data_IF_044497199424
#
_entry.id   IF_044497199424
#
_cell.length_a   1.000
_cell.length_b   1.000
_cell.length_c   1.000
_cell.angle_alpha   90.00
_cell.angle_beta   90.00
_cell.angle_gamma   90.00
#
_symmetry.space_group_name_H-M   'P 1'
#
loop_
_entity.id
_entity.type
_entity.pdbx_description
1 polymer ?
#
# COMPACT_ATOMS: atom_id res chain seq x y z
N UNK A 1 21.72 -23.05 -12.63
CA UNK A 1 20.80 -22.48 -13.93
C UNK A 1 19.59 -22.47 -13.80
N UNK A 2 18.64 -21.80 -13.21
CA UNK A 2 17.52 -21.83 -13.44
C UNK A 2 16.85 -20.29 -13.72
N UNK A 3 16.62 -20.06 -14.46
CA UNK A 3 16.05 -18.71 -14.74
C UNK A 3 14.85 -18.09 -14.01
N UNK A 4 15.23 -17.05 -14.00
CA UNK A 4 14.07 -15.95 -13.40
C UNK A 4 13.47 -15.76 -14.30
N UNK A 5 11.80 -16.32 -14.35
CA UNK A 5 11.17 -15.93 -15.25
C UNK A 5 10.82 -14.69 -14.96
N UNK A 6 10.50 -13.32 -15.61
CA UNK A 6 9.59 -11.74 -15.59
C UNK A 6 8.26 -12.43 -15.07
N UNK A 7 7.27 -12.40 -14.07
CA UNK A 7 5.99 -12.01 -14.08
C UNK A 7 4.85 -13.60 -14.13
N UNK A 8 4.42 -13.70 -12.93
CA UNK A 8 3.23 -14.25 -13.01
C UNK A 8 2.34 -13.99 -11.88
N UNK A 9 2.03 -12.40 -11.73
CA UNK A 9 0.61 -11.99 -10.67
C UNK A 9 0.02 -11.32 -11.79
N UNK A 10 -0.28 -11.44 -13.02
CA UNK A 10 -1.20 -11.56 -14.18
C UNK A 10 -1.35 -12.60 -14.57
N UNK A 11 -3.08 -12.66 -14.42
CA UNK A 11 -3.84 -13.77 -14.37
C UNK A 11 -4.04 -14.71 -13.75
N UNK A 12 -5.14 -15.07 -12.43
CA UNK A 12 -6.19 -15.82 -12.85
C UNK A 12 -7.02 -15.63 -11.70
N UNK A 13 -8.21 -14.96 -11.93
CA UNK A 13 -9.73 -15.31 -11.30
C UNK A 13 -9.90 -14.49 -10.45
N UNK A 14 -11.05 -13.07 -10.38
CA UNK A 14 -12.18 -13.04 -11.39
C UNK A 14 -13.26 -14.29 -11.13
N UNK A 15 -13.94 -14.29 -9.56
CA UNK A 15 -15.16 -13.75 -9.48
C UNK A 15 -15.60 -13.01 -8.64
N UNK A 16 -16.72 -12.21 -9.24
CA UNK A 16 -17.81 -11.59 -9.57
C UNK A 16 -17.63 -10.59 -7.91
N UNK A 17 -17.22 -9.31 -8.29
CA UNK A 17 -17.43 -8.61 -6.72
C UNK A 17 -18.19 -7.16 -8.70
N UNK A 18 -18.97 -7.89 -8.64
CA UNK A 18 -20.30 -7.02 -9.57
C UNK A 18 -21.23 -6.83 -8.78
N UNK A 19 -21.48 -6.04 -7.63
CA UNK A 19 -22.59 -6.06 -7.33
C UNK A 19 -21.77 -4.44 -5.88
N UNK A 20 -21.04 -3.25 -5.97
CA UNK A 20 -21.38 -2.45 -5.11
C UNK A 20 -21.91 -1.69 -6.40
N UNK A 21 -23.29 -1.88 -6.25
CA UNK A 21 -24.48 -1.42 -7.30
C UNK A 21 -24.48 0.40 -7.28
N UNK A 22 -24.68 0.59 -8.32
CA UNK A 22 -24.73 2.31 -8.96
C UNK A 22 -25.93 3.12 -8.22
N UNK A 23 -25.71 4.37 -8.57
CA UNK A 23 -26.83 5.31 -8.40
C UNK A 23 -27.93 5.94 -7.59
N UNK A 24 -28.10 5.22 -7.09
CA UNK A 24 -29.56 5.38 -6.19
C UNK A 24 -29.93 5.70 -4.78
N UNK A 25 -29.10 5.03 -4.28
CA UNK A 25 -29.14 4.27 -2.59
C UNK A 25 -28.49 5.75 -1.46
N UNK A 26 -29.83 6.08 -1.03
CA UNK A 26 -29.34 7.56 -0.41
C UNK A 26 -27.85 7.53 0.43
N UNK A 27 -26.79 8.16 0.52
CA UNK A 27 -25.93 8.36 0.97
C UNK A 27 -25.26 8.08 2.30
N UNK A 28 -26.17 8.75 3.61
CA UNK A 28 -27.09 8.05 4.62
C UNK A 28 -27.24 6.92 5.08
N UNK A 29 -28.26 6.12 4.01
CA UNK A 29 -28.27 5.08 4.73
C UNK A 29 -27.34 3.51 4.13
N UNK A 30 -26.48 4.11 3.24
CA UNK A 30 -24.63 2.91 3.48
C UNK A 30 -24.03 3.60 4.68
N UNK A 31 -23.70 4.58 4.90
CA UNK A 31 -22.81 5.27 5.89
C UNK A 31 -23.22 5.04 7.57
N UNK A 32 -24.96 4.54 7.35
CA UNK A 32 -25.41 3.66 8.78
C UNK A 32 -24.60 2.70 8.85
N UNK A 33 -24.71 1.82 8.06
CA UNK A 33 -24.42 0.68 7.41
C UNK A 33 -22.91 0.15 7.54
N UNK A 34 -22.20 1.13 6.82
CA UNK A 34 -20.97 1.18 7.22
C UNK A 34 -20.35 1.31 8.62
N UNK A 35 -21.21 1.90 9.58
CA UNK A 35 -20.52 2.28 10.69
C UNK A 35 -20.75 1.36 11.77
N UNK A 36 -22.21 0.89 11.37
CA UNK A 36 -22.27 -0.24 12.30
C UNK A 36 -21.71 -1.61 12.07
N UNK A 37 -20.85 -2.23 11.00
CA UNK A 37 -19.86 -2.67 10.02
C UNK A 37 -18.76 -2.78 11.13
N UNK A 38 -18.31 -1.34 10.76
CA UNK A 38 -16.83 -1.14 11.82
C UNK A 38 -17.15 -1.39 13.10
N UNK A 39 -18.21 -1.39 13.66
CA UNK A 39 -18.26 -1.19 15.05
C UNK A 39 -18.56 -2.59 15.65
N UNK A 40 -19.15 -3.89 14.72
CA UNK A 40 -19.40 -5.03 15.50
C UNK A 40 -19.09 -5.49 13.64
N UNK A 41 -17.96 -6.19 12.94
CA UNK A 41 -18.14 -6.55 11.62
C UNK A 41 -18.21 -8.40 11.91
N UNK A 42 -18.96 -8.49 13.04
CA UNK A 42 -19.39 -9.85 13.07
C UNK A 42 -21.22 -9.98 12.99
N UNK A 43 -21.52 -9.16 14.40
CA UNK A 43 -23.34 -9.21 14.15
C UNK A 43 -23.64 -7.98 13.01
N UNK A 44 -22.64 -7.62 12.48
CA UNK A 44 -23.49 -6.28 11.19
C UNK A 44 -23.13 -6.75 9.99
N UNK A 45 -22.82 -7.62 9.34
CA UNK A 45 -22.76 -8.39 7.53
C UNK A 45 -23.58 -7.23 7.02
N UNK A 46 -22.60 -7.05 5.83
CA UNK A 46 -22.87 -6.52 4.56
C UNK A 46 -22.69 -7.71 3.56
N UNK A 47 -23.07 -7.13 2.03
CA UNK A 47 -22.87 -8.36 1.10
C UNK A 47 -21.75 -8.45 0.78
N UNK A 48 -20.74 -9.58 0.34
CA UNK A 48 -19.54 -10.26 0.74
C UNK A 48 -18.77 -9.20 -0.45
N UNK A 49 -18.86 -8.67 -0.85
CA UNK A 49 -18.08 -7.57 -1.82
C UNK A 49 -18.06 -6.25 -1.37
N UNK A 50 -18.71 -5.80 -0.41
CA UNK A 50 -19.03 -4.88 0.15
C UNK A 50 -17.97 -4.93 1.69
N UNK A 51 -18.17 -6.83 2.35
CA UNK A 51 -17.12 -6.81 3.62
C UNK A 51 -15.80 -6.92 2.55
N UNK A 52 -15.47 -7.43 1.64
CA UNK A 52 -13.83 -7.68 0.95
C UNK A 52 -13.39 -5.96 1.06
N UNK A 53 -14.44 -5.21 0.80
CA UNK A 53 -13.82 -3.88 0.47
C UNK A 53 -13.46 -3.25 1.71
N UNK A 54 -14.71 -3.13 2.59
CA UNK A 54 -14.82 -2.75 3.74
C UNK A 54 -13.97 -3.30 4.94
N UNK A 55 -13.71 -4.54 4.93
CA UNK A 55 -12.65 -5.31 5.80
C UNK A 55 -11.07 -4.76 5.22
N UNK A 56 -10.92 -5.34 4.13
CA UNK A 56 -9.75 -4.36 3.87
C UNK A 56 -9.43 -2.69 3.54
N UNK A 57 -9.95 -2.17 3.66
CA UNK A 57 -10.15 -0.70 4.30
C UNK A 57 -10.38 -0.57 5.92
N UNK A 58 -10.81 -1.23 6.56
CA UNK A 58 -10.94 -0.95 7.73
C UNK A 58 -9.12 -1.23 8.13
N UNK A 59 -8.57 -2.66 7.89
CA UNK A 59 -7.49 -3.25 8.51
C UNK A 59 -6.46 -2.19 7.90
N UNK A 60 -6.63 -1.93 6.70
CA UNK A 60 -5.39 -1.01 6.11
C UNK A 60 -5.30 0.10 7.01
N UNK A 61 -6.62 0.85 6.92
CA UNK A 61 -6.65 2.00 7.82
C UNK A 61 -6.19 1.99 9.42
N UNK A 62 -6.50 1.21 9.84
CA UNK A 62 -5.98 0.49 11.55
C UNK A 62 -4.91 0.44 11.45
N UNK A 63 -3.87 -0.46 10.30
CA UNK A 63 -2.32 -0.21 10.35
C UNK A 63 -1.65 1.56 10.37
N UNK A 64 -2.28 1.67 8.75
CA UNK A 64 -1.78 3.91 8.83
C UNK A 64 -2.17 4.04 9.80
N UNK A 65 -3.10 4.48 10.65
CA UNK A 65 -3.10 5.13 12.04
C UNK A 65 -2.19 4.51 13.02
N UNK A 66 -1.33 3.59 13.25
CA UNK A 66 -0.14 3.38 13.94
C UNK A 66 0.87 4.25 13.87
N UNK A 67 1.23 4.72 14.88
CA UNK A 67 2.28 5.69 15.14
C UNK A 67 1.59 6.89 14.52
N UNK A 68 0.47 7.53 13.78
CA UNK A 68 0.45 8.70 13.50
C UNK A 68 -0.63 8.99 12.27
N UNK A 69 -1.27 9.95 12.78
CA UNK A 69 -2.09 10.02 10.93
C UNK A 69 -1.98 9.39 9.69
N UNK A 70 -2.88 9.21 9.05
CA UNK A 70 -3.13 8.34 8.16
C UNK A 70 -2.56 9.28 7.06
N UNK A 71 -1.48 9.46 6.12
CA UNK A 71 -0.75 10.10 5.15
C UNK A 71 -1.65 10.11 3.74
N UNK A 72 -1.60 11.07 2.86
CA UNK A 72 -2.24 11.44 1.58
C UNK A 72 -2.36 9.94 0.77
N UNK A 73 -0.57 10.32 0.73
CA UNK A 73 -0.33 8.94 -0.10
C UNK A 73 -0.58 7.44 0.12
N UNK A 74 -0.51 6.88 1.42
CA UNK A 74 -1.55 5.89 1.71
C UNK A 74 -2.73 6.18 1.49
N UNK A 75 -3.09 6.68 1.78
CA UNK A 75 -4.72 6.54 1.13
C UNK A 75 -4.71 6.53 -0.44
N UNK A 76 -4.14 7.35 -1.33
CA UNK A 76 -3.81 6.92 -2.88
C UNK A 76 -3.86 5.88 -3.34
N UNK A 77 -2.70 4.66 -2.25
CA UNK A 77 -2.51 3.84 -2.37
C UNK A 77 -3.24 2.20 -2.33
N UNK A 78 -4.42 2.80 -1.01
CA UNK A 78 -5.11 1.82 -0.95
C UNK A 78 -6.54 1.81 -1.58
N UNK A 79 -6.61 3.28 -2.05
CA UNK A 79 -7.91 3.31 -3.31
C UNK A 79 -7.45 2.76 -4.42
N UNK A 80 -5.88 2.95 -4.77
CA UNK A 80 -5.60 1.89 -6.13
C UNK A 80 -5.98 0.77 -6.14
N UNK A 81 -5.25 0.05 -4.83
CA UNK A 81 -5.34 -1.23 -4.32
C UNK A 81 -6.83 -2.07 -4.71
N UNK A 82 -7.75 -1.13 -4.21
CA UNK A 82 -9.05 -1.49 -4.09
C UNK A 82 -9.53 -1.30 -5.51
N UNK A 83 -9.63 -0.16 -6.29
CA UNK A 83 -10.18 -0.25 -7.21
C UNK A 83 -9.39 -1.03 -8.54
N UNK A 84 -8.59 -1.33 -8.14
CA UNK A 84 -8.26 -2.98 -9.24
C UNK A 84 -8.27 -4.13 -8.94
N UNK A 85 -9.69 -4.30 -7.79
CA UNK A 85 -10.11 -5.64 -7.55
C UNK A 85 -11.53 -4.78 -7.45
N UNK A 86 -12.32 -3.56 -6.54
CA UNK A 86 -13.89 -3.79 -7.25
C UNK A 86 -14.08 -2.55 -7.78
N UNK A 87 -15.49 -2.29 -8.57
CA UNK A 87 -15.58 -1.33 -9.24
C UNK A 87 -17.08 -0.79 -8.62
N UNK A 88 -16.99 0.32 -8.83
CA UNK A 88 -18.15 1.50 -7.91
C UNK A 88 -17.43 2.59 -6.97
N UNK A 89 -18.06 2.90 -6.35
CA UNK A 89 -17.62 4.05 -5.14
C UNK A 89 -16.82 3.70 -4.11
N UNK A 90 -15.68 3.98 -4.39
CA UNK A 90 -14.50 3.27 -3.06
C UNK A 90 -14.56 4.08 -1.98
N UNK A 91 -14.52 5.61 -2.58
CA UNK A 91 -14.30 6.65 -1.68
C UNK A 91 -15.07 6.67 -0.16
N UNK A 92 -16.28 6.33 -0.20
CA UNK A 92 -17.34 6.85 0.94
C UNK A 92 -17.16 5.34 1.76
N UNK A 93 -16.55 4.04 1.56
CA UNK A 93 -16.15 2.89 2.45
C UNK A 93 -14.51 3.19 2.87
N UNK A 94 -13.64 3.99 1.84
CA UNK A 94 -12.19 4.65 3.02
C UNK A 94 -12.75 5.54 3.71
N UNK A 95 -13.56 6.50 3.38
CA UNK A 95 -13.85 7.60 4.54
C UNK A 95 -14.83 7.73 5.73
N UNK A 96 -15.64 6.25 5.87
CA UNK A 96 -16.05 5.68 7.04
C UNK A 96 -14.88 4.73 7.98
N UNK A 97 -13.86 4.16 7.22
CA UNK A 97 -12.98 3.34 7.61
C UNK A 97 -11.84 4.15 8.38
N UNK A 98 -11.68 5.32 7.79
CA UNK A 98 -11.12 6.20 8.58
C UNK A 98 -11.01 7.32 9.46
N UNK A 99 -12.84 6.98 9.49
CA UNK A 99 -14.08 7.62 10.48
C UNK A 99 -14.09 6.55 11.62
N UNK A 100 -14.28 5.28 11.13
CA UNK A 100 -15.18 4.09 12.49
C UNK A 100 -14.25 2.74 12.97
N UNK A 101 -12.63 2.90 11.86
CA UNK A 101 -12.38 1.61 12.13
C UNK A 101 -10.94 2.11 12.93
N UNK A 102 -11.28 1.35 14.32
CA UNK A 102 -10.74 1.13 15.53
C UNK A 102 -9.70 0.21 16.12
N UNK A 103 -8.63 -0.08 16.37
CA UNK A 103 -7.51 -0.85 16.87
C UNK A 103 -7.86 -2.04 17.12
N UNK A 104 -9.02 -2.12 18.18
CA UNK A 104 -8.88 -3.13 18.70
C UNK A 104 -10.35 -4.32 18.03
N UNK A 105 -10.55 -3.79 16.71
CA UNK A 105 -11.74 -4.54 15.56
C UNK A 105 -10.43 -5.18 15.32
N UNK A 106 -9.50 -4.95 15.03
CA UNK A 106 -8.09 -5.45 13.87
C UNK A 106 -8.58 -7.17 13.51
N UNK A 107 -8.75 -7.78 14.86
CA UNK A 107 -8.79 -9.15 14.64
C UNK A 107 -10.21 -9.64 14.17
N UNK A 108 -11.43 -9.01 13.98
CA UNK A 108 -12.88 -9.27 13.85
C UNK A 108 -12.45 -8.75 12.33
N UNK A 109 -12.46 -7.81 12.08
CA UNK A 109 -11.89 -7.80 10.25
C UNK A 109 -11.06 -8.60 9.73
N UNK A 110 -10.35 -8.74 10.00
CA UNK A 110 -9.41 -9.79 9.77
C UNK A 110 -9.94 -11.37 9.54
N UNK A 111 -10.88 -11.73 10.74
CA UNK A 111 -11.67 -12.73 10.29
C UNK A 111 -12.98 -12.32 9.48
N UNK A 112 -13.48 -11.79 9.24
CA UNK A 112 -14.44 -11.57 8.03
C UNK A 112 -13.96 -11.44 6.56
N UNK A 113 -12.62 -10.69 6.47
CA UNK A 113 -11.60 -11.25 5.50
C UNK A 113 -11.63 -12.27 5.18
N UNK A 114 -10.80 -13.18 5.91
CA UNK A 114 -10.58 -14.25 5.45
C UNK A 114 -11.92 -15.08 5.13
N UNK A 115 -13.34 -15.18 5.74
CA UNK A 115 -14.44 -16.11 5.15
C UNK A 115 -14.55 -15.69 3.67
N UNK A 116 -14.28 -15.32 3.08
CA UNK A 116 -14.86 -14.79 1.56
C UNK A 116 -13.19 -14.60 0.75
N UNK A 117 -12.40 -14.94 1.15
CA UNK A 117 -11.34 -14.66 0.22
C UNK A 117 -10.38 -16.04 0.28
N UNK A 118 -9.47 -16.48 -0.74
CA UNK A 118 -8.46 -17.59 -1.13
C UNK A 118 -6.89 -16.94 -0.42
N UNK A 119 -6.04 -17.76 -0.40
CA UNK A 119 -4.68 -18.10 0.10
C UNK A 119 -4.03 -16.74 -0.98
N UNK A 120 -4.33 -16.10 -2.06
CA UNK A 120 -3.58 -15.64 -2.95
C UNK A 120 -3.95 -14.02 -2.47
N UNK A 121 -5.27 -13.80 -1.84
CA UNK A 121 -5.99 -12.52 -1.85
C UNK A 121 -5.42 -12.16 -0.43
N UNK A 122 -5.08 -13.55 0.57
CA UNK A 122 -4.34 -13.06 1.61
C UNK A 122 -3.08 -12.93 2.28
N UNK A 123 -2.15 -13.11 0.75
CA UNK A 123 -0.90 -12.81 0.87
C UNK A 123 -0.99 -11.26 0.19
N UNK A 124 -1.66 -10.87 -0.84
CA UNK A 124 -1.97 -9.82 -1.39
C UNK A 124 -2.21 -8.48 -0.61
N UNK A 125 -3.33 -9.25 0.47
CA UNK A 125 -3.46 -8.07 1.71
C UNK A 125 -2.13 -7.70 2.33
N UNK A 126 -1.55 -8.78 2.98
CA UNK A 126 0.32 -8.92 3.65
C UNK A 126 0.69 -7.70 3.11
N UNK A 127 0.93 -8.03 1.44
CA UNK A 127 1.50 -7.31 0.97
C UNK A 127 1.07 -5.35 0.78
N UNK A 128 -0.18 -5.30 0.43
CA UNK A 128 -0.54 -4.29 0.57
C UNK A 128 0.01 -3.61 1.98
N UNK A 129 -0.30 -4.26 2.90
CA UNK A 129 -0.03 -3.57 4.96
C UNK A 129 1.35 -3.53 4.85
N UNK A 130 2.32 -4.20 4.62
CA UNK A 130 3.58 -4.02 4.67
C UNK A 130 4.02 -2.91 3.54
N UNK A 131 3.85 -2.22 2.43
CA UNK A 131 3.57 -1.18 1.57
C UNK A 131 3.26 -0.21 2.46
N UNK A 132 1.99 -0.71 2.68
CA UNK A 132 1.46 0.66 3.68
C UNK A 132 2.14 1.15 4.71
N UNK A 133 2.67 0.62 5.07
CA UNK A 133 3.80 0.67 6.70
C UNK A 133 4.84 1.35 6.39
N UNK A 134 5.24 0.71 4.88
CA UNK A 134 6.45 1.73 4.38
C UNK A 134 6.60 3.05 4.29
N UNK A 135 5.23 3.00 3.35
CA UNK A 135 5.02 4.83 2.65
C UNK A 135 4.89 5.28 3.99
N UNK A 136 4.80 4.92 4.94
CA UNK A 136 4.34 6.28 6.22
C UNK A 136 6.05 6.71 6.69
N UNK A 137 5.24 8.11 7.09
CA UNK A 137 6.57 8.73 8.00
C UNK A 137 7.54 7.62 8.95
N UNK A 138 7.27 7.21 9.53
CA UNK A 138 7.74 6.34 10.97
C UNK A 138 7.87 5.01 9.65
N UNK A 139 7.89 4.97 8.81
CA UNK A 139 7.99 3.10 7.89
C UNK A 139 7.51 2.25 8.60
N UNK A 140 8.16 1.01 8.80
CA UNK A 140 8.11 -0.01 9.21
C UNK A 140 8.13 -0.26 11.03
N UNK A 141 7.49 -0.01 11.54
CA UNK A 141 7.96 0.01 13.33
C UNK A 141 7.81 -1.40 13.36
N UNK A 142 8.17 -1.92 14.84
CA UNK A 142 8.29 -3.08 15.49
C UNK A 142 6.51 -3.13 15.62
N UNK A 143 5.48 -1.57 16.25
CA UNK A 143 4.00 -1.96 16.39
C UNK A 143 3.39 -2.50 15.20
N UNK A 144 4.05 -1.58 13.61
CA UNK A 144 3.18 -2.36 12.51
C UNK A 144 3.59 -3.58 12.23
N UNK A 145 4.75 -4.17 12.51
CA UNK A 145 5.30 -5.47 12.17
C UNK A 145 4.50 -6.68 12.82
N UNK A 146 4.04 -6.36 14.16
CA UNK A 146 3.52 -6.93 15.29
C UNK A 146 1.85 -6.77 14.87
N UNK A 147 1.55 -5.93 14.45
CA UNK A 147 0.22 -6.03 13.67
C UNK A 147 0.05 -6.52 12.28
N UNK A 148 0.86 -6.70 11.31
CA UNK A 148 1.27 -7.87 10.72
C UNK A 148 1.11 -8.82 10.20
N UNK A 149 2.10 -9.35 11.64
CA UNK A 149 2.28 -10.78 11.78
C UNK A 149 1.15 -11.48 12.63
N UNK A 150 0.17 -10.19 13.05
CA UNK A 150 -1.05 -10.64 13.70
C UNK A 150 -2.58 -10.97 12.73
N UNK A 151 -1.81 -10.04 11.57
CA UNK A 151 -2.75 -10.71 10.88
C UNK A 151 -2.53 -11.40 10.02
N UNK A 152 -1.32 -11.68 9.67
CA UNK A 152 -0.86 -12.57 8.60
C UNK A 152 -1.09 -14.00 9.76
N UNK A 153 -1.14 -14.28 10.68
CA UNK A 153 -1.77 -15.34 11.83
C UNK A 153 -3.03 -15.63 11.45
N UNK A 154 -3.86 -14.61 11.62
CA UNK A 154 -5.23 -14.92 11.63
C UNK A 154 -5.54 -15.22 10.23
N UNK A 155 -4.64 -14.89 9.01
CA UNK A 155 -5.15 -15.47 7.68
C UNK A 155 -4.56 -16.67 7.53
N UNK A 156 -3.86 -17.33 8.19
CA UNK A 156 -2.94 -18.59 7.97
C UNK A 156 -1.99 -17.96 6.88
N UNK A 157 -1.20 -16.97 6.61
CA UNK A 157 -0.02 -16.86 5.56
C UNK A 157 1.04 -17.04 6.79
N UNK A 158 1.86 -17.89 5.67
CA UNK A 158 3.18 -18.29 6.71
C UNK A 158 4.58 -17.19 6.77
N UNK A 159 4.46 -17.56 8.14
CA UNK A 159 5.68 -16.54 8.70
C UNK A 159 7.09 -16.33 7.22
N UNK A 160 7.15 -16.84 6.53
CA UNK A 160 8.19 -17.09 5.37
C UNK A 160 7.60 -16.31 4.58
N UNK A 161 6.14 -15.76 4.16
CA UNK A 161 6.11 -15.25 3.05
C UNK A 161 5.92 -13.69 3.61
N UNK A 162 5.65 -13.26 4.56
CA UNK A 162 6.03 -12.38 5.61
C UNK A 162 7.13 -11.69 5.50
N UNK A 163 8.45 -12.36 5.79
CA UNK A 163 10.05 -12.30 5.60
C UNK A 163 10.37 -11.70 4.09
N UNK A 164 9.96 -12.89 3.30
CA UNK A 164 10.20 -12.22 1.77
C UNK A 164 9.71 -11.37 1.37
N UNK A 165 8.35 -10.72 1.79
CA UNK A 165 7.96 -9.28 1.70
C UNK A 165 8.97 -8.12 2.17
N UNK A 166 8.76 -8.42 3.66
CA UNK A 166 9.76 -7.32 4.10
C UNK A 166 11.61 -7.61 3.61
N UNK A 167 11.88 -8.93 2.99
CA UNK A 167 13.73 -8.46 2.45
C UNK A 167 12.93 -8.02 1.07
N UNK A 168 12.85 -8.20 0.52
CA UNK A 168 11.91 -7.16 -1.36
C UNK A 168 11.79 -5.69 -1.12
N UNK A 169 11.23 -5.26 0.23
CA UNK A 169 11.12 -4.15 0.89
C UNK A 169 12.70 -3.40 0.80
N UNK A 170 13.38 -4.32 2.12
CA UNK A 170 14.66 -4.10 1.74
C UNK A 170 15.82 -3.84 0.88
N UNK A 171 15.62 -4.78 0.20
CA UNK A 171 16.46 -4.79 -1.16
C UNK A 171 15.83 -3.68 -1.80
N UNK A 172 14.94 -3.10 -2.09
CA UNK A 172 14.31 -1.62 -2.74
C UNK A 172 14.72 -0.64 -2.20
N UNK A 173 15.58 -0.38 -0.98
CA UNK A 173 16.21 0.60 -0.35
C UNK A 173 17.03 0.65 -0.97
N UNK A 174 18.16 -0.64 -0.58
CA UNK A 174 19.24 -0.58 -1.62
C UNK A 174 19.48 -0.37 -2.61
N UNK A 175 18.58 -1.16 -3.77
CA UNK A 175 18.41 -0.61 -4.96
C UNK A 175 18.13 0.58 -5.38
N UNK A 176 17.77 1.67 -4.60
CA UNK A 176 16.86 3.10 -4.58
C UNK A 176 18.83 4.18 -4.05
N UNK A 177 19.66 3.58 -3.35
CA UNK A 177 20.76 4.01 -2.86
C UNK A 177 21.91 3.79 -4.40
N UNK A 178 21.31 2.52 -4.95
CA UNK A 178 22.43 2.46 -5.97
C UNK A 178 21.94 3.36 -7.09
N UNK A 179 20.78 3.65 -6.99
CA UNK A 179 20.05 4.41 -8.19
C UNK A 179 21.01 6.31 -8.03
N UNK A 180 20.95 6.05 -6.65
CA UNK A 180 21.15 7.64 -6.18
C UNK A 180 22.99 7.84 -6.30
N UNK A 181 23.61 6.19 -6.44
CA UNK A 181 24.96 5.80 -6.61
C UNK A 181 25.66 6.32 -4.76
N UNK A 182 24.89 6.24 -4.05
CA UNK A 182 25.40 6.09 -2.20
C UNK A 182 25.20 5.12 -1.60
N UNK A 183 25.98 4.79 -1.07
CA UNK A 183 26.20 3.71 -0.10
C UNK A 183 24.87 3.24 1.00
N UNK A 184 24.43 2.18 1.17
CA UNK A 184 23.25 2.14 2.16
C UNK A 184 23.65 2.47 3.55
N UNK A 185 25.17 2.99 3.74
CA UNK A 185 24.79 3.63 5.61
C UNK A 185 25.31 5.18 4.83
N UNK A 186 25.01 5.53 3.66
CA UNK A 186 25.44 7.17 3.99
C UNK A 186 24.55 7.92 4.19
N UNK A 187 24.93 9.20 4.97
CA UNK A 187 24.34 10.04 6.05
C UNK A 187 23.43 10.61 5.58
N UNK A 188 22.23 11.11 5.30
CA UNK A 188 20.75 11.88 4.96
C UNK A 188 21.18 12.89 4.66
N UNK A 189 22.06 13.85 5.42
CA UNK A 189 22.32 14.80 4.52
C UNK A 189 23.43 14.99 2.93
N UNK A 190 24.31 14.12 2.91
CA UNK A 190 24.85 13.46 2.08
C UNK A 190 23.94 12.92 0.64
N UNK A 191 22.77 12.23 1.33
CA UNK A 191 21.97 11.95 0.19
C UNK A 191 21.31 13.09 -0.32
N UNK A 192 20.78 13.51 1.35
CA UNK A 192 20.34 15.56 0.02
C UNK A 192 21.20 15.39 -0.84
N UNK A 193 22.34 15.88 -0.55
CA UNK A 193 23.15 16.96 -1.14
C UNK A 193 23.38 16.09 -2.53
N UNK A 194 23.29 14.79 -2.51
CA UNK A 194 23.70 13.81 -4.12
C UNK A 194 22.38 13.98 -5.14
N UNK A 195 21.01 13.98 -4.42
CA UNK A 195 19.91 14.01 -5.29
C UNK A 195 19.69 15.55 -5.71
N UNK A 196 20.33 16.66 -5.03
CA UNK A 196 19.76 17.97 -5.45
C UNK A 196 20.94 18.09 -6.72
N UNK A 197 22.13 17.50 -6.92
CA UNK A 197 22.95 17.71 -7.99
C UNK A 197 22.54 16.79 -9.14
N UNK A 198 21.80 15.25 -8.72
CA UNK A 198 21.35 14.32 -9.81
C UNK A 198 20.09 14.72 -10.35
N UNK A 199 19.39 15.84 -9.72
CA UNK A 199 18.03 16.52 -9.92
C UNK A 199 18.43 17.66 -10.96
N UNK A 200 19.65 18.62 -10.57
CA UNK A 200 20.15 19.29 -11.30
C UNK A 200 20.38 19.26 -12.65
N UNK A 201 21.10 17.90 -12.42
CA UNK A 201 21.23 17.04 -13.71
C UNK A 201 20.62 17.10 -14.78
N UNK A 202 19.20 16.16 -14.40
CA UNK A 202 18.72 15.97 -14.95
C UNK A 202 16.93 16.32 -14.95
N UNK A 203 17.22 17.54 -14.30
CA UNK A 203 15.56 18.42 -14.35
C UNK A 203 15.08 18.31 -16.24
N UNK A 204 14.03 18.36 -16.31
CA UNK A 204 12.97 18.53 -17.60
C UNK A 204 13.29 19.88 -18.40
N UNK A 205 14.10 21.07 -17.73
CA UNK A 205 14.10 22.12 -18.33
C UNK A 205 15.57 22.54 -18.76
N UNK A 206 16.52 21.50 -18.08
CA UNK A 206 18.19 21.67 -18.21
C UNK A 206 18.28 20.74 -19.58
N UNK A 207 17.07 20.46 -20.32
CA UNK A 207 17.30 19.69 -21.92
C UNK A 207 16.63 20.84 -22.88
N UNK A 208 17.12 21.91 -22.80
CA UNK A 208 17.56 22.83 -24.12
C UNK A 208 19.07 22.47 -24.54
N UNK A 209 18.70 22.15 -26.19
CA UNK A 209 19.53 21.59 -27.20
C UNK A 209 19.66 19.81 -27.21
N UNK A 210 18.42 19.16 -26.28
CA UNK A 210 18.24 17.53 -26.72
C UNK A 210 17.17 17.43 -27.62
N UNK A 211 17.56 16.30 -28.10
CA UNK A 211 16.74 16.15 -29.41
C UNK A 211 15.54 15.13 -28.93
N UNK A 212 14.50 14.85 -29.13
CA UNK A 212 13.48 14.05 -28.46
C UNK A 212 13.33 12.72 -27.79
N UNK A 213 14.49 12.08 -28.34
CA UNK A 213 14.73 10.74 -27.67
C UNK A 213 15.54 10.95 -26.24
N UNK A 214 16.34 11.71 -26.26
CA UNK A 214 17.12 12.54 -25.45
C UNK A 214 16.64 13.03 -24.28
N UNK A 215 15.61 14.09 -24.53
CA UNK A 215 14.70 14.40 -23.55
C UNK A 215 13.37 13.65 -22.81
N UNK A 216 13.54 12.73 -23.11
CA UNK A 216 12.56 11.04 -22.87
C UNK A 216 13.27 10.69 -21.66
N UNK A 217 14.52 10.30 -22.33
CA UNK A 217 15.65 9.42 -21.33
C UNK A 217 15.87 10.25 -20.37
N UNK A 218 16.32 11.55 -20.17
CA UNK A 218 16.65 12.81 -18.94
C UNK A 218 15.06 12.92 -18.26
N UNK A 219 13.90 12.89 -18.81
CA UNK A 219 12.42 12.47 -18.13
C UNK A 219 12.39 11.73 -16.64
N UNK A 220 13.07 10.11 -17.61
CA UNK A 220 12.66 8.76 -17.44
C UNK A 220 13.95 8.80 -15.81
N UNK A 221 15.17 9.33 -16.23
CA UNK A 221 16.32 9.33 -15.85
C UNK A 221 15.84 10.24 -14.21
N UNK A 222 15.15 11.38 -14.38
CA UNK A 222 14.91 12.19 -13.09
C UNK A 222 13.93 11.79 -12.18
N UNK A 223 12.43 10.82 -13.12
CA UNK A 223 11.70 10.34 -12.26
C UNK A 223 12.13 9.04 -11.36
N UNK A 224 13.20 8.21 -11.76
CA UNK A 224 13.53 7.05 -11.25
C UNK A 224 15.08 8.14 -10.24
N UNK A 225 15.14 8.77 -10.17
CA UNK A 225 16.32 9.78 -8.80
C UNK A 225 15.43 10.17 -7.66
N UNK A 226 14.15 11.00 -8.13
CA UNK A 226 13.42 11.36 -7.28
C UNK A 226 12.85 10.14 -6.74
N UNK A 227 12.35 9.45 -7.36
CA UNK A 227 11.49 8.14 -6.86
C UNK A 227 12.47 7.00 -5.90
N UNK A 228 13.80 7.20 -5.81
CA UNK A 228 14.92 6.78 -5.48
C UNK A 228 15.14 7.44 -3.71
N UNK A 229 15.30 8.75 -3.94
CA UNK A 229 15.16 9.77 -3.26
C UNK A 229 14.15 9.89 -1.80
N UNK A 230 13.30 9.92 -2.42
CA UNK A 230 11.59 9.98 -2.02
C UNK A 230 11.90 8.33 -0.78
N UNK A 231 11.92 7.33 -1.54
CA UNK A 231 12.08 6.05 -0.41
C UNK A 231 13.09 6.26 0.70
N UNK A 232 14.39 6.25 0.28
CA UNK A 232 15.35 6.46 1.01
C UNK A 232 15.19 7.57 2.22
N UNK A 233 14.25 8.57 1.95
CA UNK A 233 14.13 9.31 2.97
C UNK A 233 13.41 9.02 3.90
N UNK A 234 11.69 8.13 3.42
CA UNK A 234 10.86 7.77 4.41
C UNK A 234 11.56 6.54 5.00
N UNK A 235 12.65 5.79 4.60
CA UNK A 235 13.41 5.11 5.60
C UNK A 235 13.92 5.38 6.57
N UNK A 236 14.63 6.55 6.12
CA UNK A 236 15.47 7.11 6.96
C UNK A 236 15.50 8.01 7.71
N UNK A 237 14.78 9.20 7.60
CA UNK A 237 14.43 10.03 8.47
C UNK A 237 13.23 9.83 9.62
N UNK A 238 13.48 8.72 10.20
CA UNK A 238 12.98 8.39 11.61
C UNK A 238 13.33 8.93 12.86
#
# INVERSE_FOLDING_TARGET
MIGIPGGPIGMAFGFLIGLVFDTNFRRNRMATRLALFFSDPASHRVSPGIEYVASTAGIAVILAKIDGPVGIDQIKLLLEFLKRRAHGRLNPIVDDALRCAEPHKLAELTRVFAEHTLSAEREELIVLLSVLADRSPSGLTARRRTAISQTADILGVEAGCVAAVYAELDDSVSEACRILGVAPNTDLEEIRRVYRALAAQFHPDSAGGLDANQRRITSEAFIKIKNAYDLILGTREK
#
